data_IF_524092614700
#
_entry.id   IF_524092614700
#
_cell.length_a   1.000
_cell.length_b   1.000
_cell.length_c   1.000
_cell.angle_alpha   90.00
_cell.angle_beta   90.00
_cell.angle_gamma   90.00
#
_symmetry.space_group_name_H-M   'P 1'
#
loop_
_entity.id
_entity.type
_entity.pdbx_description
1 polymer ?
#
# COMPACT_ATOMS: atom_id res chain seq x y z
N UNK A 1 -17.36 -2.88 -1.36
CA UNK A 1 -17.43 -4.51 -1.35
C UNK A 1 -15.86 -5.24 -0.40
N UNK A 2 -16.72 -5.67 0.45
CA UNK A 2 -15.49 -6.58 1.50
C UNK A 2 -15.33 -7.91 1.25
N UNK A 3 -13.99 -8.02 0.78
CA UNK A 3 -13.96 -9.52 -0.06
C UNK A 3 -13.95 -10.40 1.21
N UNK A 4 -15.16 -10.99 1.89
CA UNK A 4 -14.87 -11.98 3.16
C UNK A 4 -14.51 -13.27 2.77
N UNK A 5 -13.32 -13.61 3.54
CA UNK A 5 -12.86 -14.96 2.99
C UNK A 5 -13.70 -15.58 4.30
N UNK A 6 -14.59 -16.31 4.44
CA UNK A 6 -15.32 -16.96 5.56
C UNK A 6 -14.49 -18.46 5.64
N UNK A 7 -14.10 -18.86 6.79
CA UNK A 7 -13.38 -20.22 7.39
C UNK A 7 -14.08 -20.31 8.59
N UNK A 8 -14.44 -21.58 8.73
CA UNK A 8 -14.70 -22.17 9.89
C UNK A 8 -13.64 -22.64 10.79
N UNK A 9 -13.34 -22.01 11.65
CA UNK A 9 -12.10 -22.73 12.27
C UNK A 9 -12.58 -23.72 13.46
N UNK A 10 -12.64 -25.03 13.61
CA UNK A 10 -13.21 -25.66 14.67
C UNK A 10 -12.28 -25.27 16.26
N UNK A 11 -12.46 -25.30 17.04
CA UNK A 11 -11.81 -25.30 18.39
C UNK A 11 -11.11 -26.92 18.43
N UNK A 12 -10.00 -27.27 18.08
CA UNK A 12 -9.64 -28.41 18.63
C UNK A 12 -8.30 -27.81 19.47
N UNK A 13 -8.68 -28.60 20.60
CA UNK A 13 -7.30 -28.65 21.72
C UNK A 13 -6.15 -28.16 20.93
N UNK A 14 -5.22 -27.79 21.25
CA UNK A 14 -3.73 -27.80 20.44
C UNK A 14 -2.80 -29.27 21.05
N UNK A 15 -3.58 -29.87 22.28
CA UNK A 15 -3.15 -30.92 23.10
C UNK A 15 -3.31 -31.97 21.93
N UNK A 16 -4.92 -32.22 21.15
CA UNK A 16 -4.97 -33.32 20.21
C UNK A 16 -4.26 -33.60 19.26
N UNK A 17 -3.56 -32.39 18.52
CA UNK A 17 -2.86 -32.30 17.53
C UNK A 17 -1.21 -32.60 17.52
N UNK A 18 -0.76 -32.93 18.91
CA UNK A 18 0.88 -32.84 18.79
C UNK A 18 1.14 -34.11 18.24
N UNK A 19 2.42 -33.83 18.02
CA UNK A 19 3.32 -35.06 17.38
C UNK A 19 2.64 -35.22 15.76
N UNK A 20 1.31 -34.45 15.31
CA UNK A 20 0.53 -34.90 14.02
C UNK A 20 1.39 -33.82 13.21
N UNK A 21 1.64 -34.61 11.82
CA UNK A 21 1.95 -34.18 10.18
C UNK A 21 0.53 -33.91 9.65
N UNK A 22 0.32 -32.06 9.48
CA UNK A 22 -0.23 -31.74 8.63
C UNK A 22 -0.12 -31.15 7.34
N UNK A 23 -0.87 -31.10 6.26
CA UNK A 23 -0.84 -30.52 5.56
C UNK A 23 -1.93 -28.95 5.04
N UNK A 24 -1.15 -27.70 4.79
CA UNK A 24 -2.16 -26.45 4.75
C UNK A 24 -2.28 -26.56 3.34
N UNK A 25 -3.20 -25.29 2.94
CA UNK A 25 -3.64 -25.08 1.76
C UNK A 25 -4.42 -24.25 2.05
N UNK A 26 -3.66 -22.51 1.33
CA UNK A 26 -4.32 -21.77 1.31
C UNK A 26 -4.61 -21.27 -0.18
N UNK A 27 -6.26 -21.21 -0.14
CA UNK A 27 -7.06 -21.08 -1.30
C UNK A 27 -7.84 -19.78 -1.80
N UNK A 28 -7.81 -19.47 -2.68
CA UNK A 28 -8.21 -18.19 -3.14
C UNK A 28 -9.91 -18.07 -2.92
N UNK A 29 -10.87 -17.37 -2.37
CA UNK A 29 -12.18 -17.37 -2.50
C UNK A 29 -12.77 -15.70 -3.39
N UNK A 30 -11.96 -15.49 -3.96
CA UNK A 30 -12.09 -14.15 -5.09
C UNK A 30 -11.07 -14.49 -6.21
N UNK A 31 -11.15 -13.51 -6.94
CA UNK A 31 -10.13 -13.32 -8.12
C UNK A 31 -9.61 -12.02 -7.91
N UNK A 32 -7.93 -11.45 -8.36
CA UNK A 32 -7.13 -10.52 -7.99
C UNK A 32 -6.03 -10.56 -7.67
N UNK A 33 -5.36 -9.66 -7.13
CA UNK A 33 -3.74 -9.30 -7.25
C UNK A 33 -3.12 -10.41 -6.21
N UNK A 34 -2.30 -11.23 -6.05
CA UNK A 34 -2.10 -12.18 -4.80
C UNK A 34 -0.46 -10.83 -4.26
N UNK A 35 -0.70 -10.50 -3.25
CA UNK A 35 0.17 -10.10 -2.27
C UNK A 35 0.53 -10.34 -0.88
N UNK A 36 1.60 -10.58 -0.07
CA UNK A 36 1.80 -11.23 1.06
C UNK A 36 2.58 -12.23 1.42
N UNK A 37 2.98 -13.28 0.33
CA UNK A 37 4.17 -14.27 0.57
C UNK A 37 5.30 -13.88 0.59
N UNK A 38 5.58 -12.86 -0.14
CA UNK A 38 6.91 -12.53 0.79
C UNK A 38 7.26 -12.41 2.26
N UNK A 39 6.06 -12.12 3.13
CA UNK A 39 6.21 -12.33 4.44
C UNK A 39 5.85 -13.42 5.09
N UNK A 40 4.74 -14.14 4.39
CA UNK A 40 4.29 -15.11 4.66
C UNK A 40 5.37 -16.72 5.07
N UNK A 41 6.27 -16.64 3.50
CA UNK A 41 7.05 -17.60 3.22
C UNK A 41 8.29 -17.68 4.11
N UNK A 42 9.07 -16.29 5.02
CA UNK A 42 9.53 -16.87 5.52
C UNK A 42 9.28 -16.49 7.31
N UNK A 43 8.10 -16.57 7.36
CA UNK A 43 7.53 -16.43 8.99
C UNK A 43 7.35 -18.48 8.99
N UNK A 44 7.00 -19.04 7.37
CA UNK A 44 6.39 -19.99 7.60
C UNK A 44 7.62 -21.15 7.80
N UNK A 45 8.87 -20.67 7.30
CA UNK A 45 10.08 -21.30 7.63
C UNK A 45 10.99 -21.14 9.20
N UNK A 46 10.31 -20.16 9.51
CA UNK A 46 10.79 -19.90 10.89
C UNK A 46 10.27 -20.75 12.24
N UNK A 47 8.98 -20.84 11.34
CA UNK A 47 8.19 -22.17 12.12
C UNK A 47 8.63 -23.56 12.57
N UNK A 48 9.20 -23.80 11.45
CA UNK A 48 9.97 -25.15 10.38
C UNK A 48 8.84 -25.95 9.67
N UNK A 49 7.95 -24.97 9.27
CA UNK A 49 7.01 -25.44 8.00
C UNK A 49 8.22 -25.69 6.84
N UNK A 50 7.76 -27.07 6.06
CA UNK A 50 8.00 -26.82 4.52
C UNK A 50 7.20 -26.39 3.88
N UNK A 51 7.51 -25.19 2.89
CA UNK A 51 6.53 -24.87 1.94
C UNK A 51 7.08 -25.42 0.65
N UNK A 52 5.81 -26.20 0.25
CA UNK A 52 5.46 -27.68 -1.31
C UNK A 52 5.37 -26.57 -2.45
N UNK A 53 4.89 -25.28 -2.44
CA UNK A 53 4.38 -24.98 -3.58
C UNK A 53 4.02 -23.77 -2.71
N UNK A 54 4.07 -22.23 -3.79
CA UNK A 54 3.32 -21.19 -3.85
C UNK A 54 3.28 -20.29 -5.02
N UNK A 55 2.31 -18.87 -5.11
CA UNK A 55 2.69 -18.09 -6.23
C UNK A 55 3.58 -17.07 -5.82
N UNK A 56 4.01 -16.43 -6.64
CA UNK A 56 4.70 -15.03 -6.43
C UNK A 56 3.89 -13.64 -6.52
N UNK A 57 3.94 -13.13 -5.18
CA UNK A 57 3.19 -11.46 -5.32
C UNK A 57 3.06 -11.06 -6.58
N UNK A 58 2.26 -10.16 -7.17
CA UNK A 58 2.09 -9.46 -8.13
C UNK A 58 1.22 -10.14 -9.45
N UNK A 59 1.19 -11.26 -8.80
CA UNK A 59 0.08 -12.12 -9.89
C UNK A 59 -1.29 -12.14 -9.66
N UNK A 60 -1.94 -12.07 -10.96
CA UNK A 60 -3.29 -12.45 -10.89
C UNK A 60 -3.59 -13.84 -10.48
N UNK A 61 -4.90 -14.14 -9.97
CA UNK A 61 -5.31 -15.33 -8.96
C UNK A 61 -6.53 -15.31 -9.31
N UNK A 62 -7.25 -16.18 -9.77
CA UNK A 62 -8.97 -16.97 -9.65
C UNK A 62 -9.32 -17.99 -8.73
N UNK A 63 -10.70 -16.95 -8.16
CA UNK A 63 -11.31 -18.52 -7.15
C UNK A 63 -10.83 -19.67 -7.39
N UNK A 64 -10.15 -20.12 -6.46
CA UNK A 64 -10.10 -21.64 -6.39
C UNK A 64 -8.49 -22.11 -6.52
N UNK A 65 -8.34 -21.17 -6.67
CA UNK A 65 -6.10 -21.48 -7.01
C UNK A 65 -6.16 -21.66 -5.79
N UNK A 66 -4.87 -22.32 -5.59
CA UNK A 66 -4.43 -22.82 -4.35
C UNK A 66 -3.01 -21.82 -4.68
N UNK A 67 -3.06 -20.79 -3.96
CA UNK A 67 -1.68 -19.91 -3.63
C UNK A 67 -0.44 -20.12 -2.59
N UNK A 68 -0.80 -21.10 -1.74
CA UNK A 68 0.09 -21.45 -1.00
C UNK A 68 0.06 -23.20 -0.58
N UNK A 69 0.82 -23.88 -0.70
CA UNK A 69 0.94 -25.65 0.34
C UNK A 69 2.24 -25.58 1.05
N UNK A 70 2.25 -26.18 2.09
CA UNK A 70 3.36 -26.15 3.45
C UNK A 70 2.75 -27.67 4.13
N UNK A 71 3.66 -27.68 4.44
CA UNK A 71 3.44 -29.26 5.78
C UNK A 71 4.28 -28.97 6.97
N UNK A 72 3.63 -29.26 7.99
CA UNK A 72 4.33 -28.78 9.03
C UNK A 72 3.64 -29.55 10.51
N UNK A 73 3.81 -29.54 11.63
CA UNK A 73 3.32 -29.60 12.81
C UNK A 73 2.21 -29.33 12.84
N UNK A 74 0.40 -30.22 13.30
CA UNK A 74 -0.58 -29.77 12.98
C UNK A 74 -1.03 -28.86 13.87
N UNK A 75 -0.38 -28.58 15.36
CA UNK A 75 -0.49 -27.84 16.42
C UNK A 75 0.29 -26.69 15.89
N UNK A 76 1.09 -26.19 15.63
CA UNK A 76 1.14 -24.82 15.10
C UNK A 76 0.75 -24.49 13.46
N UNK A 77 0.44 -25.33 12.69
CA UNK A 77 -0.65 -24.99 11.78
C UNK A 77 -1.62 -24.43 12.33
N UNK A 78 -2.40 -24.98 13.15
CA UNK A 78 -4.00 -24.87 13.47
C UNK A 78 -3.79 -23.27 14.16
N UNK A 79 -2.47 -22.99 15.43
CA UNK A 79 -2.28 -21.92 15.68
C UNK A 79 -1.89 -20.40 14.90
N UNK A 80 -1.49 -21.04 13.86
CA UNK A 80 -0.91 -19.57 12.79
C UNK A 80 -1.85 -19.37 11.96
N UNK A 81 -2.94 -20.39 11.72
CA UNK A 81 -3.88 -20.63 10.92
C UNK A 81 -4.60 -19.06 10.17
N UNK A 82 -5.46 -18.56 11.32
CA UNK A 82 -6.04 -17.20 11.41
C UNK A 82 -4.90 -15.79 10.96
N UNK A 83 -3.97 -16.10 11.62
CA UNK A 83 -2.81 -15.06 11.34
C UNK A 83 -2.71 -14.66 9.73
N UNK A 84 -1.96 -16.04 9.24
CA UNK A 84 -1.29 -16.20 7.69
C UNK A 84 -2.88 -15.86 6.53
N UNK A 85 -4.07 -16.54 7.22
CA UNK A 85 -5.39 -15.98 6.66
C UNK A 85 -5.90 -14.21 6.30
N UNK A 86 -5.68 -14.18 7.66
CA UNK A 86 -5.73 -12.45 7.64
C UNK A 86 -5.08 -11.42 6.87
N UNK A 87 -3.61 -12.09 7.40
CA UNK A 87 -2.50 -11.29 6.80
C UNK A 87 -2.87 -11.34 4.96
N UNK A 88 -2.79 -12.27 4.74
CA UNK A 88 -2.97 -12.62 3.57
C UNK A 88 -4.33 -12.02 2.69
N UNK A 89 -5.38 -12.31 3.35
CA UNK A 89 -6.27 -11.25 2.66
C UNK A 89 -6.40 -10.02 2.68
N UNK A 90 -5.87 -9.21 4.10
CA UNK A 90 -5.70 -7.98 3.90
C UNK A 90 -4.83 -7.10 2.63
N UNK A 91 -3.69 -7.74 2.42
CA UNK A 91 -2.82 -7.79 1.50
C UNK A 91 -3.54 -7.69 0.14
N UNK A 92 -3.97 -9.15 -0.12
CA UNK A 92 -4.48 -8.57 -0.88
C UNK A 92 -5.57 -8.08 -1.76
N UNK A 93 -6.54 -7.87 -0.46
CA UNK A 93 -7.21 -6.88 -0.78
C UNK A 93 -6.96 -5.64 -1.23
N UNK A 94 -6.00 -5.11 -0.76
CA UNK A 94 -5.16 -3.78 -1.06
C UNK A 94 -4.54 -3.91 -1.97
N UNK A 95 -3.95 -4.63 -2.62
CA UNK A 95 -3.00 -4.86 -3.81
C UNK A 95 -4.32 -5.08 -5.25
N UNK A 96 -5.08 -5.89 -4.55
CA UNK A 96 -6.45 -6.07 -5.78
C UNK A 96 -7.00 -4.49 -6.44
N UNK A 97 -7.63 -3.67 -4.81
CA UNK A 97 -8.20 -2.25 -5.46
C UNK A 97 -7.23 -1.76 -6.34
N UNK A 98 -5.97 -1.51 -5.38
CA UNK A 98 -4.66 -0.89 -5.87
C UNK A 98 -4.55 -1.10 -7.70
N UNK A 99 -4.99 -2.33 -8.46
CA UNK A 99 -4.89 -2.82 -9.36
C UNK A 99 -6.18 -2.38 -10.35
N UNK A 100 -6.98 -2.43 -9.97
CA UNK A 100 -8.21 -2.07 -10.51
C UNK A 100 -8.31 -0.32 -10.68
N UNK A 101 -7.72 0.24 -9.53
CA UNK A 101 -7.75 1.31 -9.92
C UNK A 101 -6.53 2.48 -10.86
N UNK A 102 -5.46 1.88 -11.22
CA UNK A 102 -4.43 1.55 -11.72
C UNK A 102 -5.08 1.14 -13.15
N UNK A 103 -5.51 0.58 -13.88
CA UNK A 103 -6.21 0.02 -15.13
C UNK A 103 -7.12 1.28 -15.45
N UNK A 104 -8.13 1.46 -14.53
CA UNK A 104 -9.04 2.65 -14.85
C UNK A 104 -8.40 3.72 -15.46
N UNK A 105 -7.25 4.05 -14.22
CA UNK A 105 -6.64 5.64 -14.63
C UNK A 105 -5.97 5.56 -16.12
N UNK A 106 -4.98 4.29 -16.47
CA UNK A 106 -4.36 3.75 -17.07
C UNK A 106 -5.76 4.01 -18.85
N UNK A 107 -6.73 3.85 -18.80
CA UNK A 107 -7.43 4.14 -19.69
C UNK A 107 -7.64 5.28 -20.50
N UNK A 108 -7.32 6.49 -19.46
CA UNK A 108 -7.03 7.82 -19.44
C UNK A 108 -5.41 8.20 -19.85
N UNK A 109 -4.74 7.73 -19.62
CA UNK A 109 -3.09 8.22 -19.58
C UNK A 109 -2.66 7.55 -18.88
N UNK A 110 -1.57 6.60 -19.73
CA UNK A 110 -0.78 5.48 -19.62
C UNK A 110 0.46 6.08 -18.39
N UNK A 111 0.83 7.09 -18.23
CA UNK A 111 1.81 7.97 -16.92
C UNK A 111 1.06 8.39 -15.66
N UNK A 112 -0.08 8.15 -16.04
CA UNK A 112 -0.76 8.30 -14.23
C UNK A 112 -0.18 7.00 -13.48
N UNK A 113 -0.19 7.21 -12.34
CA UNK A 113 0.36 6.28 -11.05
C UNK A 113 -0.92 6.39 -10.00
N UNK A 114 -1.09 5.54 -9.31
CA UNK A 114 -2.14 5.44 -8.47
C UNK A 114 -1.18 5.30 -7.33
N UNK A 115 -0.79 6.50 -5.77
CA UNK A 115 -0.05 6.58 -5.30
C UNK A 115 -0.97 6.27 -3.59
N UNK A 116 -0.49 5.68 -2.60
CA UNK A 116 -0.81 5.29 -1.45
C UNK A 116 -0.56 6.30 -0.63
N UNK A 117 -1.07 6.82 0.59
CA UNK A 117 -1.13 7.88 1.31
C UNK A 117 -0.27 7.04 2.68
N UNK A 118 0.46 7.64 3.69
CA UNK A 118 0.61 7.67 4.92
C UNK A 118 -0.68 7.24 5.56
N UNK A 119 -2.09 7.20 5.24
CA UNK A 119 -3.30 7.02 6.43
C UNK A 119 -3.16 5.46 6.30
N UNK A 120 -2.54 5.02 7.11
CA UNK A 120 -2.04 3.21 7.19
C UNK A 120 -2.84 2.45 8.54
N UNK A 121 -3.03 1.20 8.84
CA UNK A 121 -3.43 1.15 9.99
C UNK A 121 -1.89 1.05 10.88
N UNK A 122 -2.24 1.02 12.38
CA UNK A 122 -1.15 1.20 13.26
C UNK A 122 -0.35 -0.19 13.08
N UNK A 123 0.68 -0.31 12.70
CA UNK A 123 1.85 -1.49 12.96
C UNK A 123 1.45 -1.86 11.68
N UNK A 124 1.18 -1.17 11.12
CA UNK A 124 0.55 -2.22 9.41
C UNK A 124 1.22 -1.67 8.44
N UNK A 125 2.08 -0.53 8.21
CA UNK A 125 2.46 0.57 7.68
C UNK A 125 3.48 -0.20 6.14
N UNK A 126 4.69 -1.00 7.16
CA UNK A 126 5.32 -1.70 5.67
C UNK A 126 4.56 -3.11 5.14
N UNK A 127 3.49 -3.30 5.14
CA UNK A 127 2.67 -4.47 4.61
C UNK A 127 1.90 -3.51 3.58
N UNK A 128 1.00 -3.20 4.53
CA UNK A 128 0.18 -2.08 3.32
C UNK A 128 0.97 -1.64 2.38
N UNK A 129 2.07 -0.77 3.02
CA UNK A 129 2.77 0.14 1.22
C UNK A 129 3.09 -0.82 0.69
N UNK A 130 3.78 -2.23 0.57
CA UNK A 130 4.10 -3.15 0.02
C UNK A 130 3.09 -3.58 -0.75
N UNK A 131 1.85 -3.84 -0.45
CA UNK A 131 0.43 -4.20 -0.80
C UNK A 131 0.19 -3.24 -2.40
N UNK A 132 0.38 -1.96 -1.99
CA UNK A 132 0.14 -1.01 -2.91
C UNK A 132 1.40 -0.91 -3.98
N UNK A 133 2.73 -1.25 -3.65
CA UNK A 133 3.53 -1.10 -4.51
C UNK A 133 3.23 -2.68 -5.55
N UNK A 134 3.15 -3.14 -4.95
CA UNK A 134 2.91 -4.61 -6.10
C UNK A 134 1.39 -4.29 -7.02
N UNK A 135 0.86 -3.04 -6.75
CA UNK A 135 -0.01 -2.36 -7.69
C UNK A 135 0.31 -1.29 -8.30
N UNK A 136 1.05 -0.55 -7.98
CA UNK A 136 1.74 0.27 -8.34
C UNK A 136 2.94 1.40 -7.39
N UNK A 137 2.46 2.67 -6.91
CA UNK A 137 3.69 3.65 -6.09
C UNK A 137 3.04 3.33 -4.52
N UNK A 138 3.90 3.35 -3.97
CA UNK A 138 3.82 3.03 -2.53
C UNK A 138 3.66 4.67 -2.15
N UNK A 139 4.52 5.69 -2.58
CA UNK A 139 4.64 7.06 -2.47
C UNK A 139 5.64 7.21 -1.08
N UNK A 140 5.45 8.00 -0.08
CA UNK A 140 6.18 8.02 0.96
C UNK A 140 5.88 7.06 1.74
N UNK A 141 6.78 6.05 2.16
CA UNK A 141 6.95 5.47 3.46
C UNK A 141 6.96 6.10 4.61
N UNK A 142 7.98 6.83 5.20
CA UNK A 142 7.81 7.04 6.34
C UNK A 142 8.10 9.00 5.91
N UNK A 143 8.30 9.68 7.03
CA UNK A 143 8.80 11.49 6.93
C UNK A 143 9.97 11.62 6.65
N UNK A 144 10.80 10.60 6.49
CA UNK A 144 12.64 11.21 5.98
C UNK A 144 12.55 11.07 4.24
N UNK A 145 11.40 10.26 3.53
CA UNK A 145 11.25 10.00 2.41
C UNK A 145 11.23 11.80 1.62
N UNK A 146 10.19 11.79 1.86
CA UNK A 146 10.35 13.86 1.62
C UNK A 146 9.80 14.68 2.10
N UNK A 147 10.05 15.93 2.11
CA UNK A 147 9.06 16.87 2.84
C UNK A 147 7.72 16.90 2.14
N UNK A 148 6.59 17.52 2.97
CA UNK A 148 5.95 17.28 3.00
C UNK A 148 5.16 18.83 4.12
N UNK A 149 4.98 19.82 3.12
CA UNK A 149 4.16 21.05 3.63
C UNK A 149 3.01 20.75 3.52
N UNK A 150 2.27 21.12 4.67
CA UNK A 150 0.67 21.01 4.92
C UNK A 150 -0.13 22.38 5.30
N UNK A 151 -1.15 22.62 5.29
CA UNK A 151 -1.87 23.50 5.70
C UNK A 151 -1.52 24.50 6.99
N UNK A 152 -1.56 23.58 8.24
CA UNK A 152 -0.89 23.65 9.31
C UNK A 152 0.44 24.29 9.53
N UNK A 153 1.21 23.39 8.66
CA UNK A 153 2.96 24.44 8.49
C UNK A 153 2.63 25.50 7.94
N UNK A 154 1.84 25.89 7.04
CA UNK A 154 1.76 27.11 6.37
C UNK A 154 0.94 28.36 7.59
N UNK A 155 -0.37 27.67 8.06
CA UNK A 155 -0.63 28.69 9.19
C UNK A 155 0.54 29.33 9.74
N UNK A 156 1.32 28.34 10.61
CA UNK A 156 2.30 28.42 11.42
C UNK A 156 3.27 29.33 11.10
N UNK A 157 3.74 29.43 9.57
CA UNK A 157 4.56 30.12 9.49
C UNK A 157 4.08 31.18 8.66
N UNK A 158 2.78 31.13 8.66
CA UNK A 158 2.62 32.49 7.42
C UNK A 158 2.83 32.84 6.19
N UNK A 159 3.95 32.59 5.47
CA UNK A 159 4.04 32.97 4.01
C UNK A 159 4.72 31.49 3.42
N UNK A 160 4.37 31.01 2.76
CA UNK A 160 4.21 29.84 1.81
C UNK A 160 5.43 30.04 1.05
N UNK A 161 5.52 30.74 0.55
CA UNK A 161 6.77 31.21 -0.43
C UNK A 161 8.20 31.22 0.30
N UNK A 162 8.11 31.64 1.90
CA UNK A 162 9.00 31.82 2.31
C UNK A 162 9.50 30.15 3.19
N UNK A 163 8.26 30.14 3.69
CA UNK A 163 8.46 28.77 4.11
C UNK A 163 9.09 27.45 3.38
N UNK A 164 8.96 27.76 1.72
CA UNK A 164 9.36 26.55 0.82
C UNK A 164 10.80 26.95 0.38
N UNK A 165 10.87 28.31 0.74
CA UNK A 165 12.78 28.46 0.52
C UNK A 165 13.85 28.26 1.78
N UNK A 166 13.13 28.49 2.97
CA UNK A 166 13.52 28.10 3.92
C UNK A 166 13.61 26.80 4.40
N UNK A 167 12.87 25.74 4.50
CA UNK A 167 12.76 24.43 3.91
C UNK A 167 14.10 24.24 3.24
N UNK A 168 13.75 24.31 1.53
CA UNK A 168 14.90 23.93 0.74
C UNK A 168 16.37 24.46 1.34
N UNK A 169 16.50 25.30 1.95
CA UNK A 169 17.93 25.46 2.79
C UNK A 169 18.37 24.96 3.86
N UNK A 170 17.12 24.10 4.61
CA UNK A 170 17.56 23.35 5.64
C UNK A 170 17.67 21.79 5.44
N UNK A 171 17.09 21.13 4.15
CA UNK A 171 16.81 19.75 4.40
C UNK A 171 18.30 19.75 2.61
N UNK A 172 18.80 18.34 2.57
CA UNK A 172 19.55 18.05 1.69
C UNK A 172 19.16 18.15 0.75
N UNK A 173 19.53 18.90 -1.12
CA UNK A 173 19.25 19.16 -2.32
C UNK A 173 18.75 17.74 -2.98
N UNK A 174 18.94 16.30 -2.60
CA UNK A 174 18.38 15.29 -3.03
C UNK A 174 16.95 15.05 -2.41
N UNK A 175 16.27 16.12 -1.39
CA UNK A 175 15.11 15.78 -0.76
C UNK A 175 13.77 16.36 -1.99
N UNK A 176 12.93 15.87 -2.14
CA UNK A 176 12.02 16.83 -2.67
C UNK A 176 11.03 17.16 -1.59
N UNK A 177 10.08 18.12 -2.29
CA UNK A 177 9.64 19.31 -1.73
C UNK A 177 8.50 18.59 -2.40
N UNK A 178 7.51 18.40 -1.45
CA UNK A 178 6.13 18.33 -1.55
C UNK A 178 5.08 19.48 -1.32
N UNK A 179 4.30 19.95 -1.48
CA UNK A 179 3.11 20.78 -1.02
C UNK A 179 1.87 20.57 -1.31
N UNK A 180 0.84 20.56 -0.03
CA UNK A 180 -0.10 20.45 0.24
C UNK A 180 -1.33 21.51 -0.16
N UNK A 181 -1.87 22.04 -1.18
CA UNK A 181 -2.98 23.47 -0.96
C UNK A 181 -4.13 22.69 -2.03
N UNK A 182 -5.47 23.18 -1.34
CA UNK A 182 -6.69 23.45 -1.88
C UNK A 182 -7.08 24.53 -2.77
N UNK A 183 -6.25 25.28 -3.14
CA UNK A 183 -6.70 26.74 -4.19
C UNK A 183 -5.99 26.61 -5.46
N UNK A 184 -5.99 27.23 -6.57
CA UNK A 184 -5.55 27.77 -7.74
C UNK A 184 -4.21 28.42 -6.98
N UNK A 185 -4.52 29.82 -6.70
CA UNK A 185 -3.80 30.38 -6.34
C UNK A 185 -2.24 30.05 -5.39
N UNK A 186 -2.55 29.15 -4.46
CA UNK A 186 -1.73 28.45 -3.62
C UNK A 186 -0.86 27.22 -4.38
N UNK A 187 -1.54 26.85 -5.40
CA UNK A 187 -0.92 25.78 -6.55
C UNK A 187 0.28 26.68 -7.16
N UNK A 188 -0.07 27.89 -7.83
CA UNK A 188 0.85 28.67 -8.47
C UNK A 188 1.77 29.62 -7.79
N UNK A 189 1.28 29.24 -6.55
CA UNK A 189 2.46 30.56 -5.18
C UNK A 189 3.29 28.93 -5.12
N UNK A 190 3.11 28.06 -4.77
CA UNK A 190 4.16 26.56 -4.46
C UNK A 190 4.95 26.49 -5.71
N UNK A 191 4.27 26.40 -7.08
CA UNK A 191 5.15 26.11 -8.06
C UNK A 191 6.48 27.46 -8.21
N UNK A 192 5.86 28.58 -7.73
CA UNK A 192 6.88 29.54 -8.46
C UNK A 192 7.97 29.89 -7.39
N UNK A 193 7.28 29.01 -6.17
CA UNK A 193 8.56 29.06 -4.84
C UNK A 193 9.55 27.94 -5.07
N UNK A 194 9.25 27.12 -5.94
CA UNK A 194 10.10 25.78 -6.35
C UNK A 194 9.82 24.54 -5.52
N UNK A 195 8.52 24.30 -5.28
CA UNK A 195 7.97 23.27 -5.03
C UNK A 195 8.33 22.09 -5.91
N UNK A 196 8.90 20.47 -5.72
CA UNK A 196 9.31 19.54 -6.52
C UNK A 196 7.11 19.03 -6.91
N UNK A 197 6.89 18.91 -5.77
CA UNK A 197 5.46 18.13 -6.80
C UNK A 197 4.25 19.05 -5.50
N UNK A 198 3.25 19.03 -6.14
CA UNK A 198 2.23 19.97 -5.91
C UNK A 198 0.97 19.04 -5.15
N UNK A 199 0.26 18.68 -4.13
CA UNK A 199 -0.40 17.74 -3.72
C UNK A 199 -1.98 18.54 -3.93
N UNK A 200 -2.67 18.48 -4.88
CA UNK A 200 -4.18 19.19 -4.92
C UNK A 200 -5.04 18.18 -4.13
N UNK A 201 -5.43 19.17 -2.95
CA UNK A 201 -6.32 18.17 -1.81
C UNK A 201 -7.33 18.74 -1.79
N UNK A 202 -8.54 17.87 -1.19
CA UNK A 202 -9.92 18.60 -1.87
C UNK A 202 -10.52 19.41 -2.73
N UNK A 203 -9.85 18.99 -4.01
CA UNK A 203 -10.14 19.78 -5.30
C UNK A 203 -10.94 19.49 -6.15
N UNK A 204 -12.19 19.90 -6.70
CA UNK A 204 -12.63 19.24 -7.90
C UNK A 204 -12.29 18.99 -9.25
N UNK A 205 -12.57 18.01 -9.83
CA UNK A 205 -11.83 17.78 -10.88
C UNK A 205 -12.13 18.92 -12.14
N UNK A 206 -13.13 20.26 -12.19
CA UNK A 206 -12.89 21.60 -13.08
C UNK A 206 -12.11 22.13 -12.22
N UNK A 207 -11.62 22.14 -10.46
CA UNK A 207 -10.70 23.25 -10.48
C UNK A 207 -9.32 22.35 -10.39
N UNK A 208 -9.35 21.62 -10.98
CA UNK A 208 -7.56 21.10 -10.60
C UNK A 208 -7.40 21.39 -12.53
N UNK A 209 -8.24 21.02 -13.26
CA UNK A 209 -8.08 21.38 -15.21
C UNK A 209 -7.10 22.83 -15.29
N UNK A 210 -7.31 23.84 -14.71
CA UNK A 210 -6.40 24.63 -14.95
C UNK A 210 -4.97 24.71 -14.34
N UNK A 211 -4.82 24.43 -13.49
CA UNK A 211 -3.44 23.92 -13.05
C UNK A 211 -3.09 23.25 -13.85
N UNK A 212 -3.54 22.26 -13.70
CA UNK A 212 -2.35 21.07 -14.73
C UNK A 212 -2.28 21.20 -16.21
N UNK A 213 -3.21 21.81 -17.18
CA UNK A 213 -2.99 22.54 -18.35
C UNK A 213 -2.37 23.73 -18.69
N UNK A 214 -1.80 24.38 -17.37
CA UNK A 214 -0.95 25.88 -17.20
C UNK A 214 1.21 25.12 -17.13
N UNK A 215 1.01 23.62 -16.68
CA UNK A 215 2.30 22.91 -16.71
C UNK A 215 2.33 22.62 -17.84
N UNK A 216 1.90 22.68 -18.79
CA UNK A 216 1.95 22.17 -20.80
C UNK A 216 2.69 23.43 -21.21
N UNK A 217 2.63 25.04 -20.85
CA UNK A 217 3.24 26.07 -21.74
C UNK A 217 4.05 26.76 -20.46
N UNK A 218 4.56 26.22 -19.77
CA UNK A 218 6.05 26.70 -18.68
C UNK A 218 7.25 25.71 -18.94
#
# INVERSE_FOLDING_TARGET
MSGSCNYSASIIPISVAKDIKAKGYVVCKDSGILAGNKFILPFLRFLNFEVKYYINDGKGISKGDKILIFEGDASKLLSVERFILNFLARLFGIATITNIMVKKAKEVNLNVRIAGTRKTTPGFRVFEKYAIEVGDDPHRYNLSDAVLIKDNHITLYGNLEELIKKIRESVSFTKLIEVEVSTYEDAIKAYKAGANAILLDNMRPYEIIPIVKRKKYS
#
